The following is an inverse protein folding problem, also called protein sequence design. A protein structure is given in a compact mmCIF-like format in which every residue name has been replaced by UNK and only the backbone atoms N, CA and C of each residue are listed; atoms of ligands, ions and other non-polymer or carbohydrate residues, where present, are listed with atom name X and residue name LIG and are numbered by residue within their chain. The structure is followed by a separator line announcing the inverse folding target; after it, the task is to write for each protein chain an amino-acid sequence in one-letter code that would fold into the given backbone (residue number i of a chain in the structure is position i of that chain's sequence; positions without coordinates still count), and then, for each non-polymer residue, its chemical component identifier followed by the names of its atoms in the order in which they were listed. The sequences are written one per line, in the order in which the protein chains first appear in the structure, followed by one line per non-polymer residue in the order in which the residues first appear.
data_IF_653545884662
#
_entry.id   IF_653545884662
#
_cell.length_a   1.000
_cell.length_b   1.000
_cell.length_c   1.000
_cell.angle_alpha   90.00
_cell.angle_beta   90.00
_cell.angle_gamma   90.00
#
_symmetry.space_group_name_H-M   'P 1'
#
loop_
_entity.id
_entity.type
_entity.pdbx_description
1 polymer ?
#
# COMPACT_ATOMS: atom_id res chain seq x y z
N UNK A 1 -6.32 2.54 25.73
CA UNK A 1 -5.49 2.22 24.25
C UNK A 1 -4.98 3.61 23.65
N UNK A 2 -4.36 3.89 22.26
CA UNK A 2 -4.51 4.97 21.98
C UNK A 2 -4.55 4.42 20.82
N UNK A 3 -5.60 5.24 20.36
CA UNK A 3 -6.04 4.75 18.67
C UNK A 3 -5.28 5.25 17.68
N UNK A 4 -5.46 4.91 16.36
CA UNK A 4 -4.27 5.33 15.35
C UNK A 4 -5.49 6.42 14.80
N UNK A 5 -4.57 7.49 14.66
CA UNK A 5 -5.31 9.03 13.72
C UNK A 5 -4.90 8.99 12.12
N UNK A 6 -6.24 9.03 11.68
CA UNK A 6 -5.58 9.54 10.49
C UNK A 6 -5.87 10.33 9.97
N UNK A 7 -4.99 10.97 8.67
CA UNK A 7 -4.91 12.22 8.33
C UNK A 7 -4.60 12.28 6.25
N UNK A 8 -4.69 12.62 5.63
CA UNK A 8 -4.08 12.89 4.33
C UNK A 8 -2.54 13.69 4.65
N UNK A 9 -1.53 13.13 4.04
CA UNK A 9 -0.05 13.72 4.28
C UNK A 9 -0.37 14.77 3.39
N UNK A 10 0.32 16.18 3.33
CA UNK A 10 0.54 17.30 2.76
C UNK A 10 2.35 17.08 2.73
N UNK A 11 2.64 18.81 1.84
CA UNK A 11 4.29 18.39 1.42
C UNK A 11 5.00 18.87 2.57
N UNK A 12 4.70 19.17 4.15
CA UNK A 12 5.73 19.11 5.14
C UNK A 12 5.69 17.37 5.31
N UNK A 13 4.76 16.38 5.18
CA UNK A 13 5.03 14.95 5.25
C UNK A 13 6.25 14.62 4.68
N UNK A 14 6.48 14.87 3.16
CA UNK A 14 7.36 14.12 2.72
C UNK A 14 9.04 13.76 2.92
N UNK A 15 9.29 14.02 4.03
CA UNK A 15 10.84 13.50 4.33
C UNK A 15 10.19 12.75 5.21
N UNK A 16 9.21 12.82 5.86
CA UNK A 16 8.58 11.59 7.01
C UNK A 16 8.16 10.07 6.04
N UNK A 17 7.75 10.40 5.14
CA UNK A 17 7.02 9.25 4.14
C UNK A 17 8.29 8.68 3.46
N UNK A 18 9.60 9.47 2.92
CA UNK A 18 10.45 9.10 1.84
C UNK A 18 11.05 7.93 3.22
N UNK A 19 11.42 8.73 4.43
CA UNK A 19 12.53 7.82 5.73
C UNK A 19 11.37 6.83 6.12
N UNK A 20 10.09 6.79 6.37
CA UNK A 20 9.33 5.06 6.69
C UNK A 20 9.43 4.56 5.17
N UNK A 21 9.85 4.67 4.26
CA UNK A 21 9.53 3.89 3.18
C UNK A 21 10.89 3.34 2.99
N UNK A 22 11.51 4.30 3.13
CA UNK A 22 13.25 3.13 3.20
C UNK A 22 13.70 2.48 4.33
N UNK A 23 13.41 2.92 5.74
CA UNK A 23 13.47 1.88 7.02
C UNK A 23 12.42 0.95 6.43
N UNK A 24 11.15 0.87 5.95
CA UNK A 24 10.67 -0.30 5.50
C UNK A 24 11.33 -0.94 4.56
N UNK A 25 11.88 -0.75 3.80
CA UNK A 25 13.00 -1.32 2.55
C UNK A 25 14.16 -2.25 3.24
N UNK A 26 14.70 -1.09 4.11
CA UNK A 26 15.93 -1.94 4.88
C UNK A 26 15.36 -2.99 5.64
N UNK A 27 13.91 -3.10 6.34
CA UNK A 27 13.95 -4.18 7.18
C UNK A 27 13.58 -5.46 6.32
N UNK A 28 13.10 -5.02 5.25
CA UNK A 28 12.51 -6.29 4.17
C UNK A 28 13.58 -7.12 3.63
N UNK A 29 15.24 -6.52 3.42
CA UNK A 29 16.49 -6.67 2.86
C UNK A 29 16.81 -7.45 4.33
N UNK A 30 16.68 -6.58 5.56
CA UNK A 30 17.12 -7.56 6.43
C UNK A 30 16.45 -9.24 6.98
N UNK A 31 15.46 -9.11 5.76
CA UNK A 31 14.13 -10.51 6.35
C UNK A 31 15.03 -11.44 5.47
N UNK A 32 15.64 -11.20 4.36
CA UNK A 32 15.88 -11.94 2.91
C UNK A 32 14.83 -11.69 2.38
N UNK A 33 14.07 -10.76 2.32
CA UNK A 33 12.90 -10.38 1.36
C UNK A 33 13.63 -8.92 0.41
N UNK A 34 14.28 -9.79 -0.53
CA UNK A 34 15.27 -8.90 -1.87
C UNK A 34 14.02 -8.71 -3.00
N UNK A 35 14.25 -7.39 -3.61
CA UNK A 35 13.70 -6.86 -5.03
C UNK A 35 12.10 -6.64 -4.75
N UNK A 36 11.79 -6.50 -3.45
CA UNK A 36 10.60 -5.75 -3.22
C UNK A 36 10.77 -4.39 -3.19
N UNK A 37 11.78 -3.99 -2.45
CA UNK A 37 11.92 -2.57 -1.58
C UNK A 37 13.23 -2.29 -2.08
N UNK A 38 13.84 -0.70 -2.18
CA UNK A 38 14.84 -0.39 -2.05
C UNK A 38 15.01 0.94 -1.45
N UNK A 39 16.04 0.93 -0.51
CA UNK A 39 16.50 2.22 0.30
C UNK A 39 16.33 2.83 -1.16
N UNK A 40 16.16 4.76 -0.92
CA UNK A 40 16.58 5.89 -2.15
C UNK A 40 15.69 5.57 -3.45
N UNK A 41 14.61 4.51 -3.18
CA UNK A 41 14.13 4.31 -4.63
C UNK A 41 13.04 4.87 -4.72
N UNK A 42 12.88 6.47 -3.98
CA UNK A 42 11.14 7.10 -3.95
C UNK A 42 11.62 7.90 -3.30
N UNK A 43 11.81 8.87 -3.69
CA UNK A 43 11.70 10.60 -3.31
C UNK A 43 10.30 11.39 -2.99
N UNK A 44 11.08 12.13 -2.83
CA UNK A 44 9.85 13.09 -2.32
C UNK A 44 8.81 13.31 -3.71
N UNK A 45 9.65 13.04 -4.77
CA UNK A 45 8.62 13.84 -5.98
C UNK A 45 8.02 12.78 -6.35
N UNK A 46 8.00 11.50 -6.07
CA UNK A 46 6.79 10.45 -6.22
C UNK A 46 5.88 10.59 -4.96
N UNK A 47 6.05 10.98 -3.88
CA UNK A 47 4.80 10.76 -3.20
C UNK A 47 4.04 12.37 -3.50
N UNK A 48 4.75 13.36 -3.81
CA UNK A 48 3.73 14.75 -4.12
C UNK A 48 3.50 14.49 -5.93
N UNK A 49 3.93 13.22 -6.94
CA UNK A 49 2.92 13.19 -8.01
C UNK A 49 1.81 12.32 -7.36
N UNK A 50 1.98 11.09 -6.22
CA UNK A 50 1.08 10.52 -5.82
C UNK A 50 -0.45 10.95 -5.38
N UNK A 51 -0.07 12.59 -4.24
CA UNK A 51 -1.07 13.16 -3.17
C UNK A 51 -1.68 14.39 -4.78
N UNK A 52 -1.30 14.47 -6.01
CA UNK A 52 -1.51 15.18 -7.05
C UNK A 52 -2.78 14.45 -8.01
N UNK A 53 -2.70 12.75 -7.98
CA UNK A 53 -3.70 11.84 -8.81
C UNK A 53 -4.08 11.11 -7.68
N UNK A 54 -3.78 10.71 -6.63
CA UNK A 54 -4.38 9.88 -6.05
C UNK A 54 -4.59 10.53 -4.21
N UNK A 55 -4.11 9.38 -3.16
CA UNK A 55 -3.82 9.98 -1.86
C UNK A 55 -2.69 9.32 -1.62
N UNK A 56 -2.40 10.30 -0.40
CA UNK A 56 -1.11 9.54 0.40
C UNK A 56 -1.47 9.87 1.96
N UNK A 57 -1.89 8.76 2.93
CA UNK A 57 -2.39 9.24 4.10
C UNK A 57 -1.73 8.52 5.18
N UNK A 58 -1.53 9.00 6.01
CA UNK A 58 -0.69 8.98 7.12
C UNK A 58 -1.56 8.57 8.53
N UNK A 59 -0.78 7.05 9.11
CA UNK A 59 -1.34 7.28 10.65
C UNK A 59 -0.25 7.70 12.01
N UNK A 60 -0.93 7.72 12.52
CA UNK A 60 -0.85 8.33 13.79
C UNK A 60 -0.89 8.00 15.07
N UNK A 61 0.11 8.35 16.43
CA UNK A 61 -0.18 7.47 17.25
C UNK A 61 0.72 8.77 18.08
N UNK A 62 0.00 8.97 19.33
CA UNK A 62 0.76 9.60 20.69
C UNK A 62 1.57 11.06 19.84
N UNK A 63 1.37 11.75 18.70
CA UNK A 63 2.28 12.51 17.69
C UNK A 63 3.38 11.91 17.05
N UNK A 64 3.25 10.80 16.76
CA UNK A 64 3.90 9.95 16.22
C UNK A 64 3.66 9.43 14.87
N UNK A 65 4.44 9.29 13.42
CA UNK A 65 3.60 8.48 12.56
C UNK A 65 3.54 7.58 13.27
N UNK A 66 2.97 6.17 13.19
CA UNK A 66 3.00 4.99 13.10
C UNK A 66 3.03 3.77 11.69
N UNK A 67 2.37 4.71 10.68
CA UNK A 67 2.87 4.13 9.62
C UNK A 67 2.24 5.02 8.12
N UNK A 68 1.68 4.61 6.91
CA UNK A 68 1.49 5.07 5.81
C UNK A 68 0.83 4.40 4.82
N UNK A 69 0.15 4.78 3.89
CA UNK A 69 -0.26 4.23 2.61
C UNK A 69 -0.69 4.97 1.44
N UNK A 70 -0.46 4.52 0.45
CA UNK A 70 -0.98 5.33 -0.77
C UNK A 70 -2.56 4.56 -1.48
N UNK A 71 -3.37 5.27 -1.53
CA UNK A 71 -4.40 5.10 -2.26
C UNK A 71 -4.74 5.72 -3.65
N UNK A 72 -4.71 4.89 -4.86
CA UNK A 72 -4.73 5.28 -6.21
C UNK A 72 -5.93 4.69 -6.78
N UNK A 73 -6.63 5.86 -7.61
CA UNK A 73 -7.73 5.94 -8.09
C UNK A 73 -8.32 5.01 -9.44
N UNK A 74 -6.64 4.96 -9.88
CA UNK A 74 -6.21 4.18 -11.52
C UNK A 74 -4.98 3.64 -10.83
N UNK A 75 -4.93 2.34 -11.73
CA UNK A 75 -3.26 1.50 -11.78
C UNK A 75 -3.62 0.56 -12.97
N UNK A 76 -3.03 1.64 -13.91
CA UNK A 76 -3.41 1.28 -15.28
C UNK A 76 -1.99 0.09 -15.64
N UNK A 77 -1.31 0.52 -15.41
CA UNK A 77 0.20 -0.16 -15.18
C UNK A 77 0.05 -1.97 -15.02
N UNK A 78 -0.46 -1.83 -13.82
CA UNK A 78 -0.92 -3.05 -12.99
C UNK A 78 -1.85 -4.15 -13.11
N UNK A 79 -2.71 -3.36 -13.54
CA UNK A 79 -4.52 -3.58 -13.70
C UNK A 79 -4.52 -3.46 -15.18
N UNK A 80 -3.92 -2.56 -16.24
CA UNK A 80 -4.82 -2.46 -16.93
C UNK A 80 -5.35 -1.67 -17.11
N UNK A 81 -6.49 -0.82 -17.94
CA UNK A 81 -7.99 0.11 -18.02
C UNK A 81 -9.02 -0.55 -17.46
N UNK A 82 -9.59 -0.26 -16.30
CA UNK A 82 -10.41 -0.63 -15.83
C UNK A 82 -11.77 0.21 -15.67
N UNK A 83 -12.80 -0.40 -15.65
CA UNK A 83 -13.62 0.70 -14.98
C UNK A 83 -13.48 1.33 -13.78
N UNK A 84 -13.60 2.41 -13.40
CA UNK A 84 -13.94 3.06 -11.81
C UNK A 84 -14.66 2.52 -10.74
N UNK A 85 -14.24 1.52 -10.84
CA UNK A 85 -14.77 0.44 -9.65
C UNK A 85 -14.55 0.32 -8.52
N UNK A 86 -13.25 0.80 -8.52
CA UNK A 86 -12.01 0.32 -7.73
C UNK A 86 -11.18 1.80 -6.91
N UNK A 87 -10.56 1.29 -5.99
CA UNK A 87 -9.30 2.26 -5.30
C UNK A 87 -8.17 0.79 -5.31
N UNK A 88 -7.10 1.51 -5.19
CA UNK A 88 -5.97 0.94 -5.38
C UNK A 88 -4.78 1.41 -4.38
N UNK A 89 -4.69 0.15 -3.58
CA UNK A 89 -4.25 0.42 -2.07
C UNK A 89 -2.56 -0.06 -2.63
N UNK A 90 -1.51 1.11 -2.30
CA UNK A 90 -0.35 0.76 -2.29
C UNK A 90 0.39 1.11 -1.05
N UNK A 91 1.92 0.87 -1.27
CA UNK A 91 2.66 1.29 -0.46
C UNK A 91 2.34 1.46 0.88
N UNK A 92 1.98 -0.16 0.96
CA UNK A 92 1.70 -0.18 2.94
C UNK A 92 2.39 -0.25 3.67
N UNK A 93 3.25 1.05 4.37
CA UNK A 93 4.42 1.40 5.10
C UNK A 93 4.01 1.19 6.78
N UNK A 94 4.57 0.26 7.37
CA UNK A 94 4.16 0.32 9.11
C UNK A 94 5.94 0.94 9.58
N UNK A 95 5.81 1.73 10.48
CA UNK A 95 6.90 1.84 11.27
C UNK A 95 7.40 0.78 12.62
N UNK A 96 7.93 -0.44 11.70
CA UNK A 96 8.28 -0.85 12.53
C UNK A 96 9.03 -0.95 13.66
N UNK A 97 9.75 0.43 14.37
CA UNK A 97 10.25 1.03 15.32
C UNK A 97 9.45 1.06 16.33
N UNK A 98 8.34 1.74 16.41
CA UNK A 98 7.19 2.22 17.33
C UNK A 98 5.79 1.69 17.15
N UNK A 99 5.67 0.93 16.10
CA UNK A 99 4.17 0.77 15.90
C UNK A 99 3.39 -0.64 16.28
N UNK A 100 2.53 -0.75 17.07
CA UNK A 100 1.88 -1.86 18.05
C UNK A 100 1.56 -3.21 16.82
N UNK A 101 1.61 -4.01 17.22
CA UNK A 101 1.05 -5.02 16.36
C UNK A 101 -0.42 -5.11 16.14
N UNK A 102 -0.87 -5.16 14.61
CA UNK A 102 -1.98 -5.34 14.38
C UNK A 102 -2.05 -3.87 13.58
N UNK A 103 -0.85 -2.90 13.16
CA UNK A 103 -0.81 -1.67 12.54
C UNK A 103 -1.06 -1.58 11.31
N UNK A 104 -0.42 -2.69 10.53
CA UNK A 104 -0.52 -2.45 9.61
C UNK A 104 -1.83 -3.08 8.91
N UNK A 105 -3.00 -4.17 9.88
CA UNK A 105 -4.52 -4.54 9.47
C UNK A 105 -5.28 -3.26 9.37
N UNK A 106 -4.88 -2.56 10.81
CA UNK A 106 -5.68 -0.61 11.07
C UNK A 106 -5.63 -0.32 9.75
N UNK A 107 -3.96 -0.06 9.14
CA UNK A 107 -4.05 0.98 8.16
C UNK A 107 -4.87 0.04 6.67
N UNK A 108 -5.00 -1.41 6.36
CA UNK A 108 -5.57 -1.49 5.47
C UNK A 108 -7.21 -1.65 5.45
N UNK A 109 -7.82 -1.41 6.95
CA UNK A 109 -9.00 -1.64 6.88
C UNK A 109 -9.45 -0.02 6.76
N UNK A 110 -8.67 0.89 7.20
CA UNK A 110 -8.78 2.83 6.76
C UNK A 110 -8.91 2.61 5.34
N UNK A 111 -7.99 2.19 4.93
CA UNK A 111 -7.88 2.09 3.16
C UNK A 111 -9.13 1.60 2.65
N UNK A 112 -9.71 0.45 3.04
CA UNK A 112 -10.77 0.11 2.42
C UNK A 112 -12.08 0.81 2.83
N UNK A 113 -12.02 1.58 3.79
CA UNK A 113 -13.14 2.28 4.39
C UNK A 113 -13.11 3.44 3.26
N UNK A 114 -12.11 4.37 2.94
CA UNK A 114 -11.85 5.17 2.45
C UNK A 114 -12.02 5.27 0.93
N UNK A 115 -12.25 3.93 0.44
CA UNK A 115 -12.64 3.65 -0.87
C UNK A 115 -14.00 3.30 -1.03
N UNK A 116 -14.84 2.65 -0.40
CA UNK A 116 -15.87 2.36 -0.04
C UNK A 116 -16.89 4.22 0.42
N UNK A 117 -16.10 4.73 1.06
CA UNK A 117 -16.52 6.33 1.10
C UNK A 117 -16.43 6.95 0.08
N UNK A 118 -15.63 6.24 -0.83
CA UNK A 118 -15.83 6.97 -2.63
C UNK A 118 -16.53 6.81 -3.69
N UNK A 119 -17.09 5.94 -3.28
CA UNK A 119 -18.21 5.33 -4.13
C UNK A 119 -18.25 3.93 -4.23
N UNK A 120 -16.76 3.64 -4.66
CA UNK A 120 -16.17 2.47 -5.24
C UNK A 120 -16.07 1.09 -4.25
N UNK A 121 -17.12 -0.30 -5.50
CA UNK A 121 -17.33 -1.20 -4.58
C UNK A 121 -16.06 -2.83 -4.14
N UNK A 122 -15.29 -1.80 -4.85
CA UNK A 122 -13.96 -2.83 -4.99
C UNK A 122 -12.70 -2.29 -4.31
N UNK A 123 -12.11 -2.99 -3.77
CA UNK A 123 -10.23 -2.58 -3.13
C UNK A 123 -9.45 -3.62 -3.90
N UNK A 124 -8.49 -3.13 -4.76
CA UNK A 124 -7.47 -3.76 -5.33
C UNK A 124 -6.03 -3.78 -4.46
N UNK A 125 -5.30 -4.80 -4.74
CA UNK A 125 -3.47 -4.32 -4.28
C UNK A 125 -3.05 -5.25 -5.65
N UNK A 126 -1.67 -5.38 -5.65
CA UNK A 126 -0.92 -5.77 -6.17
C UNK A 126 0.18 -6.45 -5.09
N UNK A 127 0.87 -7.78 -4.83
CA UNK A 127 1.48 -8.06 -4.16
C UNK A 127 2.78 -9.22 -5.07
N UNK A 128 4.19 -8.73 -4.18
CA UNK A 128 5.47 -9.59 -5.20
C UNK A 128 4.82 -11.01 -5.26
N UNK A 129 5.03 -11.71 -6.79
CA UNK A 129 4.64 -13.01 -6.66
C UNK A 129 5.71 -14.08 -6.26
N UNK A 130 5.07 -14.89 -5.65
CA UNK A 130 6.31 -16.04 -5.04
C UNK A 130 6.41 -15.37 -3.42
N UNK A 131 5.71 -14.54 -2.80
CA UNK A 131 5.29 -13.70 -1.52
C UNK A 131 4.26 -14.72 -0.81
N UNK A 132 4.89 -15.76 -0.41
CA UNK A 132 3.53 -16.32 -0.21
C UNK A 132 3.14 -16.22 1.07
N UNK A 133 4.21 -15.08 2.16
CA UNK A 133 3.34 -15.22 3.92
C UNK A 133 2.31 -13.52 3.57
N UNK A 134 3.12 -12.79 2.61
CA UNK A 134 2.41 -11.70 2.53
C UNK A 134 0.84 -11.67 1.28
N UNK A 135 0.79 -12.61 0.41
CA UNK A 135 -0.77 -13.89 -0.20
C UNK A 135 -1.43 -13.95 0.74
N UNK A 136 -1.08 -14.58 1.88
CA UNK A 136 -1.70 -15.56 2.66
C UNK A 136 -1.94 -14.10 3.85
N UNK A 137 -1.37 -13.01 4.08
CA UNK A 137 -1.80 -11.94 4.58
C UNK A 137 -3.14 -11.09 3.93
N UNK A 138 -2.84 -11.11 3.12
CA UNK A 138 -4.23 -10.29 1.83
C UNK A 138 -5.73 -10.92 2.17
N UNK A 139 -5.55 -12.62 1.79
CA UNK A 139 -6.47 -13.47 2.08
C UNK A 139 -7.20 -13.69 3.41
N UNK A 140 -6.11 -13.37 4.57
CA UNK A 140 -6.67 -13.33 5.83
C UNK A 140 -7.62 -12.15 6.01
N UNK A 141 -7.57 -11.44 4.99
CA UNK A 141 -7.99 -9.85 5.10
C UNK A 141 -9.32 -10.06 4.17
N UNK A 142 -9.53 -11.24 3.62
CA UNK A 142 -10.80 -11.06 2.56
C UNK A 142 -10.64 -11.01 1.22
N UNK A 143 -9.59 -10.81 1.23
CA UNK A 143 -8.94 -10.73 -0.23
C UNK A 143 -8.95 -11.87 -1.42
N UNK A 144 -9.25 -11.89 -2.50
CA UNK A 144 -9.27 -13.19 -3.47
C UNK A 144 -7.91 -12.76 -4.29
N UNK A 145 -7.06 -13.81 -5.28
CA UNK A 145 -6.63 -13.56 -6.06
C UNK A 145 -7.53 -13.52 -7.15
N UNK A 146 -7.25 -12.77 -8.61
CA UNK A 146 -7.81 -12.89 -9.59
C UNK A 146 -6.78 -12.07 -10.89
N UNK A 147 -5.88 -12.20 -10.48
CA UNK A 147 -4.42 -12.50 -11.60
C UNK A 147 -2.98 -12.66 -11.42
N UNK A 148 -2.54 -12.45 -12.37
CA UNK A 148 -1.05 -12.34 -12.31
C UNK A 148 -0.49 -11.44 -13.98
N UNK A 149 0.35 -10.69 -12.74
CA UNK A 149 0.85 -9.46 -13.87
C UNK A 149 2.54 -10.15 -14.22
N UNK A 150 3.01 -10.89 -14.93
CA UNK A 150 3.96 -10.94 -15.65
C UNK A 150 4.77 -9.61 -15.80
N UNK A 151 6.04 -9.57 -14.69
CA UNK A 151 6.81 -8.58 -14.84
C UNK A 151 7.92 -8.81 -16.28
N UNK A 152 8.09 -7.30 -17.09
CA UNK A 152 8.91 -7.03 -18.16
C UNK A 152 10.04 -8.13 -18.03
N UNK A 153 10.82 -8.60 -18.76
CA UNK A 153 12.15 -8.75 -18.60
C UNK A 153 13.31 -7.52 -18.20
N UNK A 154 14.13 -7.39 -17.11
CA UNK A 154 14.88 -6.17 -17.45
C UNK A 154 16.43 -7.01 -17.55
N UNK A 155 17.00 -6.43 -18.65
CA UNK A 155 18.79 -6.68 -18.50
C UNK A 155 19.41 -6.37 -17.15
N UNK A 156 20.04 -8.01 -16.24
CA UNK A 156 20.37 -8.26 -15.29
C UNK A 156 19.64 -8.40 -14.24
N UNK A 157 18.54 -8.75 -14.50
CA UNK A 157 17.44 -8.95 -12.91
C UNK A 157 16.41 -9.88 -13.43
N UNK A 158 15.78 -10.34 -12.24
CA UNK A 158 14.80 -11.24 -12.23
C UNK A 158 13.27 -10.13 -12.38
N UNK A 159 12.29 -10.58 -14.01
CA UNK A 159 11.56 -9.70 -13.74
C UNK A 159 10.76 -9.87 -12.62
N UNK A 160 10.31 -8.68 -11.95
CA UNK A 160 9.27 -8.37 -11.20
C UNK A 160 7.67 -8.61 -11.40
N UNK A 161 7.54 -10.33 -11.17
CA UNK A 161 5.62 -10.47 -11.24
C UNK A 161 5.31 -10.30 -10.36
N UNK A 162 3.88 -9.93 -10.44
CA UNK A 162 2.93 -9.29 -9.37
C UNK A 162 1.92 -10.28 -9.45
N UNK A 163 1.23 -10.61 -8.04
CA UNK A 163 -0.19 -11.26 -7.61
C UNK A 163 -1.20 -10.66 -7.62
N UNK A 164 -2.39 -9.93 -8.52
CA UNK A 164 -3.37 -8.76 -8.57
C UNK A 164 -4.42 -9.66 -7.29
N UNK A 165 -4.88 -8.75 -6.60
CA UNK A 165 -5.72 -9.61 -5.39
C UNK A 165 -7.01 -8.64 -5.55
N UNK A 166 -7.96 -8.77 -4.96
CA UNK A 166 -9.36 -7.83 -4.89
C UNK A 166 -10.02 -8.22 -3.84
N UNK A 167 -10.75 -7.40 -2.90
CA UNK A 167 -11.88 -7.49 -1.98
C UNK A 167 -13.25 -6.18 -2.55
N UNK A 168 -14.35 -6.94 -1.98
CA UNK A 168 -15.29 -6.22 -2.16
C UNK A 168 -15.42 -5.04 -1.07
N UNK A 169 -16.03 -3.91 -1.02
CA UNK A 169 -16.46 -3.24 -0.31
C UNK A 169 -17.94 -3.68 -0.16
N UNK A 170 -18.20 -3.67 1.43
CA UNK A 170 -19.54 -3.72 1.66
C UNK A 170 -19.87 -2.10 1.23
N UNK A 171 -20.66 -1.94 0.60
CA UNK A 171 -21.35 -0.49 0.68
C UNK A 171 -22.44 0.26 1.73
N UNK A 172 -21.60 0.86 2.49
CA UNK A 172 -22.27 1.13 3.65
C UNK A 172 -23.83 1.77 3.19
N UNK A 173 -25.07 1.10 2.72
CA UNK A 173 -26.22 1.47 2.54
C UNK A 173 -26.22 2.74 3.83
N UNK A 174 -26.52 3.75 3.30
CA UNK A 174 -26.53 5.59 3.71
C UNK A 174 -28.48 5.00 4.12
#
# INVERSE_FOLDING_TARGET
MTDLRFRLAGDTDLATLVRLRDEAAGRLIARGITGQWEPGQLGEDHFRTVMAHGEVWLAETAGRVAGAWELWWQDTDAWGTRPPDAGYVHRLMVDHAGARPGTGRALLREAERRVAAAGRTLVRLDCLAGNARLTAYYRDAGYRVVGHRAGKPQPGGAPKSFTLMEKSCAVSAG
#
